data_IF_360451329396
#
_entry.id   IF_360451329396
#
_cell.length_a   1.000
_cell.length_b   1.000
_cell.length_c   1.000
_cell.angle_alpha   90.00
_cell.angle_beta   90.00
_cell.angle_gamma   90.00
#
_symmetry.space_group_name_H-M   'P 1'
#
loop_
_entity.id
_entity.type
_entity.pdbx_description
1 polymer ?
#
# COMPACT_ATOMS: atom_id res chain seq x y z
N UNK A 1 -32.06 -48.25 -1.23
CA UNK A 1 -31.32 -47.63 0.03
C UNK A 1 -30.23 -47.25 0.38
N UNK A 2 -29.46 -47.35 -0.72
CA UNK A 2 -27.97 -46.83 -1.06
C UNK A 2 -27.67 -45.04 -2.04
N UNK A 3 -28.38 -45.03 -2.81
CA UNK A 3 -28.55 -43.83 -3.39
C UNK A 3 -29.14 -42.54 -2.44
N UNK A 4 -29.94 -43.27 -1.10
CA UNK A 4 -30.14 -41.71 -0.85
C UNK A 4 -29.32 -41.28 0.27
N UNK A 5 -28.32 -42.04 0.66
CA UNK A 5 -27.21 -42.05 1.49
C UNK A 5 -26.10 -41.32 0.88
N UNK A 6 -25.89 -41.50 -0.39
CA UNK A 6 -25.04 -40.56 -1.17
C UNK A 6 -25.51 -39.21 -1.45
N UNK A 7 -26.75 -39.26 -1.75
CA UNK A 7 -27.44 -37.63 -1.76
C UNK A 7 -27.67 -36.84 -0.51
N UNK A 8 -27.52 -37.47 0.65
CA UNK A 8 -27.34 -36.94 1.79
C UNK A 8 -25.92 -36.52 2.28
N UNK A 9 -24.56 -37.08 1.82
CA UNK A 9 -23.78 -36.98 1.82
C UNK A 9 -23.21 -35.70 0.94
N UNK A 10 -23.73 -35.32 -0.33
CA UNK A 10 -22.85 -34.46 -1.09
C UNK A 10 -23.64 -33.24 -0.64
N UNK A 11 -24.96 -33.22 -0.03
CA UNK A 11 -25.55 -31.90 0.32
C UNK A 11 -24.73 -31.34 1.62
N UNK A 12 -23.98 -31.92 2.15
CA UNK A 12 -23.16 -31.62 3.23
C UNK A 12 -22.32 -31.06 3.40
N UNK A 13 -21.46 -31.12 2.08
CA UNK A 13 -20.20 -30.65 1.45
C UNK A 13 -20.31 -29.33 1.01
N UNK A 14 -21.15 -28.77 0.38
CA UNK A 14 -21.57 -27.77 -0.32
C UNK A 14 -21.95 -26.66 0.58
N UNK A 15 -22.12 -26.42 1.63
CA UNK A 15 -22.58 -25.44 3.18
C UNK A 15 -20.95 -24.61 3.44
N UNK A 16 -20.12 -25.48 3.14
CA UNK A 16 -19.03 -25.32 3.89
C UNK A 16 -17.98 -24.53 2.90
N UNK A 17 -18.79 -23.90 1.94
CA UNK A 17 -17.72 -22.78 1.10
C UNK A 17 -18.21 -21.63 1.18
N UNK A 18 -18.57 -21.07 2.00
CA UNK A 18 -19.48 -20.25 2.30
C UNK A 18 -18.37 -18.87 2.96
N UNK A 19 -17.05 -19.26 3.59
CA UNK A 19 -16.16 -18.55 4.59
C UNK A 19 -14.76 -18.23 3.31
N UNK A 20 -14.53 -19.05 2.47
CA UNK A 20 -13.51 -19.09 1.40
C UNK A 20 -13.25 -18.00 0.28
N UNK A 21 -14.07 -17.31 0.69
CA UNK A 21 -14.29 -16.12 -0.66
C UNK A 21 -14.11 -14.47 0.67
N UNK A 22 -13.81 -14.43 1.80
CA UNK A 22 -13.32 -13.36 2.38
C UNK A 22 -11.62 -13.36 2.20
N UNK A 23 -11.86 -12.21 1.58
CA UNK A 23 -10.01 -11.53 1.84
C UNK A 23 -9.70 -10.72 2.64
N UNK A 24 -8.78 -10.26 3.28
CA UNK A 24 -8.28 -9.05 3.75
C UNK A 24 -8.06 -7.82 2.68
N UNK A 25 -8.22 -6.69 3.21
CA UNK A 25 -8.19 -5.82 2.12
C UNK A 25 -6.44 -5.83 1.65
N UNK A 26 -5.86 -5.24 0.36
CA UNK A 26 -4.83 -4.92 0.44
C UNK A 26 -4.25 -3.98 1.01
N UNK A 27 -3.23 -3.49 1.34
CA UNK A 27 -2.81 -2.66 2.37
C UNK A 27 -2.78 -1.56 1.04
N UNK A 28 -3.15 -0.32 1.38
CA UNK A 28 -2.86 0.88 0.78
C UNK A 28 -2.04 1.35 0.45
N UNK A 29 -1.31 1.30 -0.38
CA UNK A 29 0.27 2.48 0.22
C UNK A 29 -0.44 4.30 0.33
N UNK A 30 0.56 4.31 0.89
CA UNK A 30 0.87 5.54 2.22
C UNK A 30 1.25 6.84 1.38
N UNK A 31 1.55 7.65 1.99
CA UNK A 31 1.87 9.35 1.65
C UNK A 31 3.45 8.88 2.18
N UNK A 32 4.62 9.35 1.10
CA UNK A 32 5.89 9.57 1.56
C UNK A 32 6.73 10.02 0.66
N UNK A 33 7.43 10.54 0.89
CA UNK A 33 8.78 11.07 -0.21
C UNK A 33 9.01 10.14 -1.28
N UNK A 34 8.92 10.12 -2.52
CA UNK A 34 9.35 8.87 -3.23
C UNK A 34 9.90 9.87 -4.56
N UNK A 35 10.74 9.18 -5.23
CA UNK A 35 11.39 9.45 -6.47
C UNK A 35 11.49 8.26 -7.49
N UNK A 36 10.63 8.76 -8.92
CA UNK A 36 10.48 7.24 -9.47
C UNK A 36 12.22 6.78 -9.87
N UNK A 37 12.01 5.45 -9.96
CA UNK A 37 13.33 4.58 -10.00
C UNK A 37 13.99 4.51 -8.90
N UNK A 38 13.67 5.46 -7.78
CA UNK A 38 14.31 5.02 -6.10
C UNK A 38 13.73 4.13 -4.84
N UNK A 39 14.46 3.45 -4.26
CA UNK A 39 13.53 2.84 -3.46
C UNK A 39 13.01 3.59 -2.14
N UNK A 40 12.14 3.36 -1.66
CA UNK A 40 11.80 3.79 -0.57
C UNK A 40 13.02 4.17 0.47
N UNK A 41 13.90 3.26 0.99
CA UNK A 41 14.88 3.43 1.46
C UNK A 41 16.13 4.76 1.17
N UNK A 42 16.30 4.45 0.06
CA UNK A 42 17.01 5.91 -0.65
C UNK A 42 15.99 7.01 -0.29
N UNK A 43 14.81 6.92 -0.63
CA UNK A 43 14.01 8.37 -0.40
C UNK A 43 13.90 8.62 0.93
N UNK A 44 14.41 7.56 1.82
CA UNK A 44 14.22 8.07 3.95
C UNK A 44 15.96 8.63 4.01
N UNK A 45 16.86 7.99 3.34
CA UNK A 45 17.94 8.17 3.59
C UNK A 45 18.49 9.41 2.85
N UNK A 46 18.17 10.07 1.95
CA UNK A 46 17.96 11.60 1.29
C UNK A 46 16.86 12.42 2.25
N UNK A 47 15.84 12.23 2.84
CA UNK A 47 15.02 12.56 3.44
C UNK A 47 15.89 13.13 4.90
N UNK A 48 16.59 11.70 5.79
CA UNK A 48 17.54 12.01 6.56
C UNK A 48 18.72 13.28 6.61
N UNK A 49 19.18 12.78 5.15
CA UNK A 49 20.05 13.84 4.82
C UNK A 49 19.93 15.31 4.66
N UNK A 50 18.39 15.76 4.05
CA UNK A 50 18.36 16.97 4.47
C UNK A 50 18.35 17.53 5.35
N UNK A 51 17.44 16.71 6.52
CA UNK A 51 17.04 16.95 7.75
C UNK A 51 17.65 17.90 8.62
N UNK A 52 19.71 16.66 8.46
CA UNK A 52 20.97 16.79 8.98
C UNK A 52 21.58 18.13 8.69
N UNK A 53 21.46 18.48 6.90
CA UNK A 53 21.85 19.33 6.57
C UNK A 53 21.36 20.74 6.74
N UNK A 54 20.27 20.47 6.87
CA UNK A 54 19.18 21.75 7.36
C UNK A 54 19.18 22.04 9.02
N UNK A 55 19.46 21.37 9.67
CA UNK A 55 19.60 21.24 11.10
C UNK A 55 21.18 22.14 11.60
N UNK A 56 22.27 21.43 10.96
CA UNK A 56 23.18 22.43 10.72
C UNK A 56 23.66 23.61 10.69
N UNK A 57 22.77 23.96 10.04
CA UNK A 57 22.44 25.66 9.80
C UNK A 57 22.01 26.46 10.54
N UNK A 58 21.61 25.82 11.99
CA UNK A 58 21.51 26.40 13.25
C UNK A 58 19.69 27.29 12.42
N UNK A 59 19.41 27.26 11.18
CA UNK A 59 17.92 27.96 11.11
C UNK A 59 16.79 27.59 12.02
N UNK A 60 15.96 28.56 11.71
CA UNK A 60 14.90 29.00 12.99
C UNK A 60 13.51 27.77 12.58
N UNK A 61 13.04 26.85 13.85
CA UNK A 61 12.42 25.92 13.86
C UNK A 61 11.33 25.81 12.42
N UNK A 62 10.11 27.21 12.07
CA UNK A 62 9.52 26.91 11.19
C UNK A 62 10.18 27.02 10.03
N UNK A 63 11.20 27.64 9.85
CA UNK A 63 11.66 27.75 8.60
C UNK A 63 12.25 25.85 8.09
N UNK A 64 12.82 25.66 9.14
CA UNK A 64 13.71 23.82 8.87
C UNK A 64 12.70 23.35 8.02
N UNK A 65 11.27 23.22 8.54
CA UNK A 65 10.37 22.45 7.89
C UNK A 65 10.50 22.65 5.92
N UNK A 66 10.21 24.04 5.79
CA UNK A 66 10.29 24.60 4.46
C UNK A 66 11.39 24.52 3.58
N UNK A 67 12.23 24.25 4.42
CA UNK A 67 14.45 24.09 3.66
C UNK A 67 14.07 22.61 3.59
N UNK A 68 13.56 21.66 4.34
CA UNK A 68 13.80 20.52 4.34
C UNK A 68 12.72 20.19 2.81
N UNK A 69 11.87 20.51 2.70
CA UNK A 69 10.71 20.33 1.75
C UNK A 69 11.44 21.03 0.47
N UNK A 70 11.75 21.84 0.50
CA UNK A 70 13.04 22.65 -0.80
C UNK A 70 14.29 21.51 -1.02
N UNK A 71 14.92 21.37 0.15
CA UNK A 71 15.90 19.92 -0.24
C UNK A 71 15.42 18.90 -0.98
N UNK A 72 14.38 18.77 -0.59
CA UNK A 72 13.69 16.98 -0.78
C UNK A 72 13.41 17.21 -2.09
N UNK A 73 12.65 18.63 -3.05
CA UNK A 73 11.83 18.56 -4.03
C UNK A 73 13.06 19.25 -5.76
N UNK A 74 14.47 19.69 -4.89
CA UNK A 74 15.32 20.39 -5.24
C UNK A 74 16.39 19.16 -6.09
N UNK A 75 16.06 17.40 -5.20
CA UNK A 75 16.85 17.01 -5.56
C UNK A 75 15.57 15.71 -6.59
N UNK A 76 14.57 16.35 -6.94
CA UNK A 76 13.22 16.01 -7.73
C UNK A 76 12.29 14.60 -6.84
N UNK A 77 12.49 14.81 -5.72
CA UNK A 77 11.42 13.73 -5.07
C UNK A 77 9.70 15.14 -4.71
N UNK A 78 9.13 13.71 -4.35
CA UNK A 78 7.99 14.56 -4.10
C UNK A 78 7.36 13.72 -3.30
N UNK A 79 6.35 14.69 -2.41
CA UNK A 79 5.33 13.68 -1.36
C UNK A 79 4.22 13.46 -1.47
N UNK A 80 3.91 12.51 -1.34
CA UNK A 80 2.40 11.77 -1.57
C UNK A 80 2.50 10.15 -1.53
N UNK A 81 1.39 9.61 -2.37
CA UNK A 81 1.26 8.66 -2.51
C UNK A 81 1.94 8.30 -4.03
N UNK A 82 3.02 7.23 -4.25
CA UNK A 82 3.23 6.80 -5.72
C UNK A 82 2.03 6.60 -6.58
N UNK A 83 1.73 7.46 -7.60
CA UNK A 83 1.10 6.56 -8.07
C UNK A 83 0.71 5.43 -9.08
N UNK A 84 2.28 4.91 -9.20
CA UNK A 84 2.17 3.80 -10.02
C UNK A 84 1.67 2.82 -8.85
N UNK A 85 2.13 2.82 -7.67
CA UNK A 85 1.45 1.22 -6.61
C UNK A 85 0.25 1.99 -6.33
N UNK A 86 -0.63 3.10 -6.36
CA UNK A 86 -1.60 3.32 -6.50
C UNK A 86 -2.58 2.60 -7.37
N UNK A 87 -2.23 3.06 -8.68
CA UNK A 87 -2.87 2.15 -9.64
C UNK A 87 -2.71 0.56 -9.39
N UNK A 88 -1.32 0.08 -8.81
CA UNK A 88 -1.07 -1.43 -8.62
C UNK A 88 -1.95 -2.05 -7.88
N UNK A 89 -2.66 -1.13 -6.58
CA UNK A 89 -3.34 -1.55 -5.64
C UNK A 89 -4.77 -1.62 -5.90
N UNK A 90 -5.05 -0.37 -6.76
CA UNK A 90 -6.35 -0.22 -7.38
C UNK A 90 -6.54 -1.77 -8.68
N UNK A 91 -5.30 -1.62 -9.23
CA UNK A 91 -5.87 -3.05 -10.35
C UNK A 91 -6.16 -4.32 -9.42
N UNK A 92 -5.59 -4.71 -8.64
CA UNK A 92 -5.28 -5.34 -7.38
C UNK A 92 -6.54 -5.90 -6.91
N UNK A 93 -7.28 -4.76 -6.25
CA UNK A 93 -8.69 -4.77 -5.70
C UNK A 93 -9.77 -5.10 -6.57
N UNK A 94 -9.71 -4.51 -7.43
CA UNK A 94 -10.47 -4.69 -8.54
C UNK A 94 -10.61 -6.28 -9.76
N UNK A 95 -9.56 -6.61 -9.34
CA UNK A 95 -8.80 -8.05 -9.70
C UNK A 95 -9.91 -9.51 -8.82
N UNK A 96 -9.12 -8.95 -7.26
CA UNK A 96 -10.01 -9.79 -6.34
C UNK A 96 -11.68 -9.54 -7.05
N UNK A 97 -12.38 -8.68 -6.73
CA UNK A 97 -13.59 -8.45 -6.92
C UNK A 97 -14.00 -8.82 -7.92
N UNK A 98 -13.53 -9.08 -9.16
CA UNK A 98 -13.76 -9.47 -10.49
C UNK A 98 -14.06 -11.24 -10.39
N UNK A 99 -13.15 -11.77 -9.23
CA UNK A 99 -13.09 -13.47 -8.73
C UNK A 99 -13.79 -13.77 -7.95
N UNK A 100 -15.09 -12.89 -7.61
CA UNK A 100 -15.85 -13.07 -6.69
C UNK A 100 -15.67 -12.81 -4.79
N UNK A 101 -14.01 -12.15 -4.70
CA UNK A 101 -13.81 -12.29 -3.39
C UNK A 101 -14.75 -11.00 -2.86
N UNK A 102 -14.80 -11.11 -1.49
CA UNK A 102 -15.76 -9.82 -0.75
C UNK A 102 -14.43 -9.45 0.38
N UNK A 103 -13.84 -8.39 0.56
CA UNK A 103 -12.97 -7.89 0.64
C UNK A 103 -12.95 -7.10 1.95
N UNK A 104 -12.72 -7.09 2.99
CA UNK A 104 -12.99 -6.81 4.58
C UNK A 104 -12.05 -5.71 5.05
#
# INVERSE_FOLDING_TARGET
MEISKLIILTTIYATLTACTNMQPMPKKPADRWFKDGISENEARSKYAKCTYDVGMNKVEVTEKHTLIISCMAADGYRYGVPQKELKEWKDKVDSLKKQGYLLY
#
